data_IF_759329785667
#
_entry.id   IF_759329785667
#
_cell.length_a   1.000
_cell.length_b   1.000
_cell.length_c   1.000
_cell.angle_alpha   90.00
_cell.angle_beta   90.00
_cell.angle_gamma   90.00
#
_symmetry.space_group_name_H-M   'P 1'
#
loop_
_entity.id
_entity.type
_entity.pdbx_description
1 polymer ?
#
# COMPACT_ATOMS: atom_id res chain seq x y z
N UNK A 1 11.11 -0.53 -86.75
CA UNK A 1 10.57 0.23 -86.00
C UNK A 1 9.73 -0.46 -84.99
N UNK A 2 9.42 -0.51 -84.00
CA UNK A 2 8.45 -1.21 -82.82
C UNK A 2 7.41 0.36 -82.22
N UNK A 3 6.48 0.05 -83.07
CA UNK A 3 5.35 0.78 -82.73
C UNK A 3 5.25 1.32 -80.74
N UNK A 4 5.08 2.93 -80.74
CA UNK A 4 5.18 3.04 -79.47
C UNK A 4 3.89 2.41 -78.35
N UNK A 5 2.75 2.04 -79.38
CA UNK A 5 1.80 1.68 -78.57
C UNK A 5 1.37 0.32 -77.95
N UNK A 6 2.37 -0.17 -78.42
CA UNK A 6 2.76 -1.44 -77.79
C UNK A 6 3.36 -1.49 -76.51
N UNK A 7 4.06 -0.33 -75.93
CA UNK A 7 5.24 -0.36 -75.24
C UNK A 7 4.42 0.15 -74.21
N UNK A 8 2.96 1.07 -73.91
CA UNK A 8 2.36 1.15 -72.78
C UNK A 8 1.36 0.04 -72.85
N UNK A 9 0.54 -0.55 -73.41
CA UNK A 9 -0.06 -1.67 -72.86
C UNK A 9 1.07 -2.40 -72.14
N UNK A 10 2.69 -3.12 -72.37
CA UNK A 10 3.16 -3.94 -71.58
C UNK A 10 3.35 -3.35 -70.24
N UNK A 11 3.67 -1.95 -70.26
CA UNK A 11 3.83 -1.23 -68.64
C UNK A 11 2.89 -0.99 -68.00
N UNK A 12 1.32 -1.48 -68.40
CA UNK A 12 0.33 -1.05 -67.92
C UNK A 12 0.02 -2.65 -67.17
N UNK A 13 0.34 -3.85 -68.06
CA UNK A 13 0.28 -5.31 -67.96
C UNK A 13 1.09 -5.48 -66.83
N UNK A 14 1.93 -5.28 -66.75
CA UNK A 14 3.26 -5.00 -65.72
C UNK A 14 2.95 -4.72 -64.37
N UNK A 15 2.30 -3.47 -64.50
CA UNK A 15 1.96 -2.24 -63.34
C UNK A 15 0.45 -3.38 -63.00
N UNK A 16 -0.34 -3.75 -63.65
CA UNK A 16 -1.37 -4.56 -62.97
C UNK A 16 -0.98 -5.78 -62.30
N UNK A 17 -0.08 -6.47 -63.16
CA UNK A 17 0.16 -7.93 -62.69
C UNK A 17 1.47 -7.27 -60.77
N UNK A 18 1.78 -6.28 -60.66
CA UNK A 18 2.60 -5.93 -59.73
C UNK A 18 1.18 -5.50 -58.08
N UNK A 19 -0.05 -5.17 -58.81
CA UNK A 19 -0.89 -4.56 -58.25
C UNK A 19 -1.77 -6.13 -57.60
N UNK A 20 -1.97 -6.80 -58.30
CA UNK A 20 -2.49 -7.93 -58.01
C UNK A 20 -1.45 -8.67 -57.38
N UNK A 21 -0.30 -9.13 -57.43
CA UNK A 21 0.27 -9.87 -56.66
C UNK A 21 0.78 -9.34 -55.04
N UNK A 22 0.60 -7.67 -54.88
CA UNK A 22 0.44 -7.30 -53.66
C UNK A 22 -0.52 -7.24 -52.87
N UNK A 23 -2.17 -7.62 -53.76
CA UNK A 23 -3.34 -7.90 -53.07
C UNK A 23 -3.40 -8.99 -52.84
N UNK A 24 -2.82 -10.08 -53.56
CA UNK A 24 -3.02 -11.61 -53.15
C UNK A 24 -2.08 -11.81 -51.98
N UNK A 25 -0.78 -11.24 -52.16
CA UNK A 25 -0.02 -11.47 -50.51
C UNK A 25 -0.67 -10.55 -49.25
N UNK A 26 -1.62 -9.62 -49.71
CA UNK A 26 -2.16 -9.07 -48.33
C UNK A 26 -3.22 -9.82 -48.30
N UNK A 27 -3.82 -10.66 -49.09
CA UNK A 27 -5.04 -11.38 -48.81
C UNK A 27 -4.72 -12.97 -48.03
N UNK A 28 -3.25 -13.18 -48.64
CA UNK A 28 -2.71 -14.15 -47.99
C UNK A 28 -2.48 -14.14 -45.80
N UNK A 29 -2.06 -12.50 -46.49
CA UNK A 29 -1.53 -12.18 -44.89
C UNK A 29 -2.42 -12.21 -43.64
N UNK A 30 -3.99 -11.53 -44.54
CA UNK A 30 -5.06 -11.53 -43.53
C UNK A 30 -5.59 -12.42 -43.12
N UNK A 31 -5.38 -13.94 -44.58
CA UNK A 31 -6.32 -15.22 -43.87
C UNK A 31 -5.25 -15.34 -42.79
N UNK A 32 -4.26 -15.62 -42.53
CA UNK A 32 -3.22 -15.78 -41.79
C UNK A 32 -3.72 -15.14 -40.82
N UNK A 33 -3.77 -13.76 -40.45
CA UNK A 33 -3.80 -13.18 -39.48
C UNK A 33 -5.55 -13.48 -38.61
N UNK A 34 -6.55 -13.96 -39.48
CA UNK A 34 -7.74 -13.90 -39.23
C UNK A 34 -7.85 -15.74 -38.71
N UNK A 35 -7.01 -16.54 -39.04
CA UNK A 35 -7.08 -17.71 -38.25
C UNK A 35 -6.69 -18.02 -37.27
N UNK A 36 -5.25 -16.69 -37.11
CA UNK A 36 -5.01 -16.53 -35.50
C UNK A 36 -5.72 -16.12 -34.70
N UNK A 37 -6.63 -14.84 -35.18
CA UNK A 37 -7.11 -14.02 -34.13
C UNK A 37 -8.46 -15.33 -33.53
N UNK A 38 -9.28 -16.51 -34.77
CA UNK A 38 -9.78 -16.97 -34.58
C UNK A 38 -9.65 -17.92 -33.17
N UNK A 39 -8.63 -18.44 -33.68
CA UNK A 39 -7.83 -19.43 -32.28
C UNK A 39 -7.84 -18.76 -31.10
N UNK A 40 -7.33 -17.92 -30.87
CA UNK A 40 -7.16 -16.74 -29.55
C UNK A 40 -8.52 -16.93 -29.14
N UNK A 41 -9.23 -16.64 -29.96
CA UNK A 41 -11.07 -16.20 -29.53
C UNK A 41 -11.52 -17.52 -29.07
N UNK A 42 -10.95 -19.02 -29.49
CA UNK A 42 -11.72 -20.21 -29.13
C UNK A 42 -10.82 -20.60 -27.88
N UNK A 43 -9.88 -19.92 -27.60
CA UNK A 43 -8.61 -20.75 -26.41
C UNK A 43 -9.50 -19.78 -25.32
N UNK A 44 -9.63 -18.22 -25.48
CA UNK A 44 -9.81 -17.45 -24.65
C UNK A 44 -11.67 -17.84 -24.03
N UNK A 45 -12.32 -18.65 -25.09
CA UNK A 45 -13.89 -18.63 -25.08
C UNK A 45 -14.03 -19.97 -24.34
N UNK A 46 -12.93 -21.28 -24.65
CA UNK A 46 -12.72 -22.22 -23.67
C UNK A 46 -11.93 -21.96 -21.94
N UNK A 47 -11.06 -20.89 -21.73
CA UNK A 47 -10.57 -20.15 -20.56
C UNK A 47 -11.73 -19.69 -19.65
N UNK A 48 -12.57 -18.93 -20.40
CA UNK A 48 -13.81 -18.58 -19.82
C UNK A 48 -14.81 -19.11 -18.99
N UNK A 49 -15.15 -20.32 -20.23
CA UNK A 49 -15.83 -21.67 -19.54
C UNK A 49 -15.55 -22.44 -18.48
N UNK A 50 -13.89 -22.65 -18.24
CA UNK A 50 -13.66 -23.23 -17.17
C UNK A 50 -13.19 -22.14 -15.77
N UNK A 51 -13.07 -20.97 -15.97
CA UNK A 51 -13.07 -19.89 -15.05
C UNK A 51 -14.94 -20.03 -13.97
N UNK A 52 -15.91 -20.23 -15.19
CA UNK A 52 -17.19 -19.67 -14.96
C UNK A 52 -17.44 -21.08 -14.17
N UNK A 53 -16.88 -22.56 -14.67
CA UNK A 53 -17.23 -23.43 -13.69
C UNK A 53 -16.48 -23.54 -12.35
N UNK A 54 -15.74 -23.20 -12.55
CA UNK A 54 -14.69 -22.66 -11.03
C UNK A 54 -15.67 -21.98 -9.75
N UNK A 55 -15.87 -20.86 -10.74
CA UNK A 55 -16.48 -19.92 -9.52
C UNK A 55 -17.93 -20.64 -9.02
N UNK A 56 -18.77 -21.22 -9.61
CA UNK A 56 -19.85 -21.83 -9.78
C UNK A 56 -19.86 -23.02 -8.66
N UNK A 57 -18.48 -23.74 -8.68
CA UNK A 57 -17.55 -24.87 -7.71
C UNK A 57 -17.39 -24.30 -6.33
N UNK A 58 -16.79 -22.82 -6.27
CA UNK A 58 -16.85 -22.29 -5.17
C UNK A 58 -18.03 -21.45 -4.23
N UNK A 59 -19.47 -20.77 -5.60
CA UNK A 59 -19.72 -20.44 -4.42
C UNK A 59 -20.69 -21.80 -4.06
N UNK A 60 -20.81 -22.64 -4.35
CA UNK A 60 -22.08 -23.94 -4.04
C UNK A 60 -20.97 -24.12 -2.73
N UNK A 61 -19.87 -24.51 -2.98
CA UNK A 61 -19.22 -24.97 -1.74
C UNK A 61 -19.45 -23.82 -0.79
N UNK A 62 -19.21 -22.63 -1.05
CA UNK A 62 -19.81 -21.03 0.37
C UNK A 62 -20.94 -21.16 0.88
N UNK A 63 -21.83 -21.91 0.30
CA UNK A 63 -23.27 -21.59 0.52
C UNK A 63 -23.58 -23.11 1.31
N UNK A 64 -22.77 -24.20 0.99
CA UNK A 64 -23.04 -25.31 1.58
C UNK A 64 -22.52 -25.08 3.27
N UNK A 65 -21.11 -24.56 3.03
CA UNK A 65 -20.74 -24.23 4.51
C UNK A 65 -21.53 -22.98 5.31
N UNK A 66 -22.28 -22.53 4.64
CA UNK A 66 -23.17 -21.62 5.21
C UNK A 66 -24.44 -22.08 6.00
N UNK A 67 -24.80 -22.90 5.07
CA UNK A 67 -25.86 -23.84 5.58
C UNK A 67 -25.31 -24.91 6.67
N UNK A 68 -24.38 -25.36 6.77
CA UNK A 68 -23.67 -25.85 7.58
C UNK A 68 -23.28 -24.90 8.94
N UNK A 69 -22.63 -23.80 8.64
CA UNK A 69 -22.75 -22.80 9.71
C UNK A 69 -24.26 -22.90 10.49
N UNK A 70 -25.80 -22.61 9.65
CA UNK A 70 -27.01 -22.47 10.11
C UNK A 70 -27.34 -23.28 11.36
N UNK A 71 -27.17 -24.66 10.43
CA UNK A 71 -27.64 -25.78 11.29
C UNK A 71 -26.81 -26.33 12.00
N UNK A 72 -25.49 -26.17 11.98
CA UNK A 72 -24.84 -26.21 13.47
C UNK A 72 -24.79 -26.12 14.26
N UNK A 73 -25.10 -26.66 15.47
CA UNK A 73 -25.35 -26.48 16.92
C UNK A 73 -24.08 -25.00 17.16
N UNK A 74 -22.88 -24.35 16.26
CA UNK A 74 -21.77 -23.49 16.83
C UNK A 74 -22.67 -22.13 16.84
N UNK A 75 -24.03 -21.40 16.31
CA UNK A 75 -24.57 -20.44 16.19
C UNK A 75 -25.34 -20.28 17.41
N UNK A 76 -25.61 -21.62 17.94
CA UNK A 76 -26.23 -21.89 19.52
C UNK A 76 -25.10 -21.65 20.81
N UNK A 77 -24.03 -22.67 20.24
CA UNK A 77 -22.91 -22.06 21.24
C UNK A 77 -22.30 -21.00 21.17
N UNK A 78 -21.82 -20.39 20.44
CA UNK A 78 -21.19 -18.86 20.21
C UNK A 78 -21.32 -18.28 21.14
N UNK A 79 -22.87 -18.07 21.82
CA UNK A 79 -23.18 -17.26 23.12
C UNK A 79 -22.26 -18.15 24.50
N UNK A 80 -22.37 -18.95 24.08
CA UNK A 80 -21.40 -19.76 25.65
C UNK A 80 -20.03 -20.26 25.58
N UNK A 81 -19.45 -19.82 24.37
CA UNK A 81 -17.98 -20.05 24.56
C UNK A 81 -17.37 -19.11 25.39
N UNK A 82 -16.33 -19.68 26.13
CA UNK A 82 -15.29 -18.68 27.56
C UNK A 82 -15.12 -17.07 27.03
N UNK A 83 -14.65 -16.14 27.50
CA UNK A 83 -14.68 -14.96 26.88
C UNK A 83 -13.05 -14.59 26.20
N UNK A 84 -12.10 -15.71 26.47
CA UNK A 84 -11.00 -15.94 26.69
C UNK A 84 -10.66 -16.79 25.32
N UNK A 85 -11.44 -17.66 25.10
CA UNK A 85 -11.65 -18.41 23.89
C UNK A 85 -12.15 -17.33 22.46
N UNK A 86 -13.14 -16.52 22.73
CA UNK A 86 -13.71 -16.12 21.98
C UNK A 86 -12.81 -14.51 21.64
N UNK A 87 -12.08 -13.63 22.20
CA UNK A 87 -10.84 -13.02 22.14
C UNK A 87 -9.79 -13.33 21.77
N UNK A 88 -9.26 -14.82 21.57
CA UNK A 88 -8.08 -15.11 20.96
C UNK A 88 -8.65 -15.50 19.47
N UNK A 89 -9.75 -15.81 18.92
CA UNK A 89 -10.91 -15.73 17.62
C UNK A 89 -10.41 -14.73 17.25
N UNK A 90 -11.18 -13.40 18.04
CA UNK A 90 -11.00 -12.08 17.45
C UNK A 90 -9.29 -11.60 17.08
N UNK A 91 -8.64 -11.76 17.92
CA UNK A 91 -7.41 -12.16 17.42
C UNK A 91 -6.46 -12.29 16.43
N UNK A 92 -7.23 -13.74 15.95
CA UNK A 92 -6.82 -14.71 15.07
C UNK A 92 -7.76 -13.85 13.84
N UNK A 93 -8.81 -13.39 13.68
CA UNK A 93 -9.24 -12.69 12.46
C UNK A 93 -9.08 -11.24 12.17
N UNK A 94 -8.07 -10.58 13.55
CA UNK A 94 -7.79 -9.35 12.86
C UNK A 94 -6.39 -9.20 12.46
N UNK A 95 -5.65 -10.51 12.99
CA UNK A 95 -4.16 -10.78 12.45
C UNK A 95 -4.48 -11.42 11.43
N UNK A 96 -5.35 -12.27 10.25
CA UNK A 96 -5.08 -12.91 9.61
C UNK A 96 -4.48 -12.13 8.35
N UNK A 97 -3.07 -12.63 8.09
CA UNK A 97 -2.71 -11.78 7.33
C UNK A 97 -0.79 -11.47 8.54
N UNK A 98 -0.48 -11.73 9.21
CA UNK A 98 0.26 -10.64 10.57
C UNK A 98 0.52 -9.52 10.12
N UNK A 99 0.23 -8.01 10.62
CA UNK A 99 0.70 -7.13 10.21
C UNK A 99 2.19 -6.64 10.76
N UNK A 100 2.67 -7.24 11.23
CA UNK A 100 3.90 -7.60 11.81
C UNK A 100 4.83 -8.22 10.98
N UNK A 101 4.22 -9.07 10.05
CA UNK A 101 5.32 -9.79 9.12
C UNK A 101 5.51 -9.32 7.68
N UNK A 102 4.16 -8.59 7.04
CA UNK A 102 3.87 -8.22 5.53
C UNK A 102 5.53 -7.67 5.78
N UNK A 103 6.21 -7.59 4.17
CA UNK A 103 6.86 -7.58 3.71
C UNK A 103 7.10 -6.00 3.66
N UNK A 104 7.50 -5.12 3.96
CA UNK A 104 6.70 -3.49 3.38
C UNK A 104 8.18 -3.06 2.07
N UNK A 105 7.22 -3.63 1.20
CA UNK A 105 8.38 -3.12 -0.19
C UNK A 105 7.35 -1.66 0.12
N UNK A 106 7.88 -0.45 -1.27
CA UNK A 106 8.05 0.89 -1.36
C UNK A 106 6.50 1.21 -1.65
N UNK A 107 5.77 0.40 -1.89
CA UNK A 107 4.39 -0.01 -2.68
C UNK A 107 3.41 -0.88 -1.82
N UNK A 108 3.51 -1.20 -0.81
CA UNK A 108 2.52 -1.96 0.04
C UNK A 108 1.57 -0.89 0.48
N UNK A 109 0.02 -0.67 0.23
CA UNK A 109 -0.89 -0.35 0.30
C UNK A 109 -1.43 -0.18 1.51
N UNK A 110 -1.82 0.63 2.81
CA UNK A 110 -2.56 0.08 3.49
C UNK A 110 -3.49 -1.39 3.36
N UNK A 111 -3.26 -1.90 4.72
CA UNK A 111 -4.60 -3.14 4.84
C UNK A 111 -5.58 -2.38 5.56
N UNK A 112 -6.72 -1.71 4.93
CA UNK A 112 -7.84 -1.48 5.56
C UNK A 112 -8.58 -2.45 5.90
N UNK A 113 -8.71 -3.63 4.97
CA UNK A 113 -9.43 -5.12 5.30
C UNK A 113 -8.77 -5.48 7.41
N UNK A 114 -7.77 -5.00 7.55
CA UNK A 114 -6.91 -5.58 8.97
C UNK A 114 -7.31 -4.16 9.48
N UNK A 115 -7.45 -3.36 9.54
CA UNK A 115 -7.44 -2.11 9.53
C UNK A 115 -8.99 -2.07 10.26
N UNK A 116 -10.05 -2.63 9.67
CA UNK A 116 -11.40 -2.39 10.01
C UNK A 116 -11.94 -3.41 10.83
N UNK A 117 -11.57 -4.73 10.51
CA UNK A 117 -11.84 -6.01 11.26
C UNK A 117 -11.76 -5.72 13.06
N UNK A 118 -11.05 -4.82 13.37
CA UNK A 118 -11.54 -4.59 15.14
C UNK A 118 -13.11 -4.23 15.53
N UNK A 119 -13.00 -3.10 14.66
CA UNK A 119 -14.54 -2.64 14.09
C UNK A 119 -15.90 -3.11 13.63
N UNK A 120 -15.70 -4.48 12.98
CA UNK A 120 -16.46 -4.99 12.51
C UNK A 120 -17.01 -6.21 13.75
N UNK A 121 -15.62 -6.28 14.49
CA UNK A 121 -16.16 -7.76 15.07
C UNK A 121 -17.02 -7.07 16.43
N UNK A 122 -16.40 -5.70 16.61
CA UNK A 122 -17.57 -4.89 17.59
C UNK A 122 -18.56 -4.69 17.59
N UNK A 123 -19.14 -4.90 15.99
CA UNK A 123 -20.26 -4.25 15.19
C UNK A 123 -21.27 -5.61 15.78
N UNK A 124 -21.02 -6.72 15.73
CA UNK A 124 -21.56 -8.02 15.74
C UNK A 124 -22.97 -8.20 17.18
N UNK A 125 -22.92 -8.24 17.84
CA UNK A 125 -23.34 -8.34 19.36
C UNK A 125 -23.29 -7.04 20.33
N UNK A 126 -23.73 -7.09 21.19
CA UNK A 126 -23.27 -6.30 22.46
C UNK A 126 -22.17 -6.97 23.13
N UNK A 127 -22.10 -8.49 23.20
CA UNK A 127 -21.31 -9.36 24.04
C UNK A 127 -19.78 -9.33 23.58
N UNK A 128 -19.71 -9.63 21.77
CA UNK A 128 -18.64 -8.92 20.96
C UNK A 128 -18.37 -8.25 21.17
N UNK A 129 -18.68 -6.85 21.69
CA UNK A 129 -18.47 -5.57 21.41
C UNK A 129 -17.52 -5.50 22.94
N UNK A 130 -18.03 -5.61 23.61
CA UNK A 130 -17.95 -5.48 24.98
C UNK A 130 -16.14 -6.27 25.25
N UNK A 131 -16.34 -7.47 24.59
CA UNK A 131 -14.83 -8.10 24.34
C UNK A 131 -14.05 -7.63 23.83
N UNK A 132 -14.47 -7.26 22.61
CA UNK A 132 -13.60 -6.43 21.71
C UNK A 132 -12.97 -4.91 22.32
N UNK A 133 -13.60 -4.23 22.97
CA UNK A 133 -13.21 -2.65 23.29
C UNK A 133 -11.91 -3.35 24.91
N UNK A 134 -12.54 -4.40 25.60
CA UNK A 134 -11.87 -4.65 26.39
C UNK A 134 -10.10 -5.60 26.02
N UNK A 135 -10.42 -6.11 24.67
CA UNK A 135 -9.26 -6.63 24.05
C UNK A 135 -8.30 -5.43 23.19
N UNK A 136 -7.34 -5.21 24.09
CA UNK A 136 -6.95 -4.03 23.49
C UNK A 136 -5.19 -4.59 22.41
N UNK A 137 -5.34 -5.57 21.97
CA UNK A 137 -4.46 -5.80 20.93
C UNK A 137 -5.06 -6.00 19.77
N UNK A 138 -6.25 -5.95 19.53
CA UNK A 138 -7.23 -5.84 18.27
C UNK A 138 -7.13 -4.31 17.98
N UNK A 139 -6.54 -3.51 18.48
CA UNK A 139 -6.49 -1.99 18.20
C UNK A 139 -5.33 -1.82 17.63
N UNK A 140 -4.14 -2.23 17.20
CA UNK A 140 -2.61 -2.11 17.23
C UNK A 140 -2.15 -1.97 16.24
N UNK A 141 -3.31 -2.15 14.99
CA UNK A 141 -3.15 -1.70 13.55
C UNK A 141 -3.96 -0.22 12.86
N UNK A 142 -3.08 0.28 12.63
CA UNK A 142 -3.65 1.44 11.85
C UNK A 142 -2.67 1.50 10.61
N UNK A 143 -4.28 2.17 9.49
CA UNK A 143 -4.02 2.29 8.32
C UNK A 143 -4.76 3.78 7.67
N UNK A 144 -4.05 4.30 7.35
CA UNK A 144 -4.15 5.80 7.16
C UNK A 144 -4.38 6.10 5.39
N UNK A 145 -4.81 5.86 4.66
CA UNK A 145 -5.07 6.70 3.48
C UNK A 145 -4.79 7.77 3.27
N UNK A 146 -5.06 8.48 2.24
CA UNK A 146 -5.27 9.63 2.04
C UNK A 146 -6.17 10.43 2.96
N UNK A 147 -6.26 11.44 3.61
CA UNK A 147 -7.43 12.44 4.69
C UNK A 147 -8.24 12.79 3.58
N UNK A 148 -9.67 12.97 3.69
CA UNK A 148 -10.59 13.73 2.93
C UNK A 148 -10.15 14.69 2.97
N UNK A 149 -10.80 15.99 2.04
CA UNK A 149 -10.57 17.37 2.17
C UNK A 149 -10.90 17.78 3.84
N UNK A 150 -10.59 18.85 4.30
CA UNK A 150 -10.37 19.59 5.49
C UNK A 150 -11.65 20.53 5.86
N UNK A 151 -12.35 20.41 6.97
CA UNK A 151 -13.38 21.32 7.11
C UNK A 151 -14.93 20.05 6.77
N UNK A 152 -14.21 18.99 6.27
CA UNK A 152 -15.65 18.04 6.02
C UNK A 152 -16.28 17.18 7.24
N UNK A 153 -17.20 16.88 7.44
CA UNK A 153 -17.36 15.93 8.13
C UNK A 153 -16.74 14.65 8.28
N UNK A 154 -16.41 14.05 7.18
CA UNK A 154 -15.16 13.22 6.86
C UNK A 154 -14.07 13.35 8.15
N UNK A 155 -13.18 14.64 7.40
CA UNK A 155 -12.28 14.82 7.93
C UNK A 155 -12.49 14.79 9.55
N UNK A 156 -13.12 15.37 10.66
CA UNK A 156 -13.62 14.93 11.89
C UNK A 156 -13.56 13.27 11.92
N UNK A 157 -14.25 12.33 11.51
CA UNK A 157 -14.66 10.94 11.47
C UNK A 157 -13.33 10.11 11.25
N UNK A 158 -12.30 10.75 10.11
CA UNK A 158 -10.52 10.53 9.96
C UNK A 158 -10.14 10.53 11.51
N UNK A 159 -9.77 11.62 11.51
CA UNK A 159 -9.17 12.51 12.74
C UNK A 159 -9.76 11.37 13.99
N UNK A 160 -11.31 11.36 14.47
CA UNK A 160 -11.78 10.76 15.33
C UNK A 160 -11.52 9.11 15.46
N UNK A 161 -11.37 8.64 14.21
CA UNK A 161 -10.79 7.01 13.93
C UNK A 161 -9.58 6.84 14.59
N UNK A 162 -8.34 8.01 14.22
CA UNK A 162 -6.96 8.17 14.43
C UNK A 162 -6.91 7.77 16.13
N UNK A 163 -7.66 8.84 16.82
CA UNK A 163 -7.85 8.81 18.37
C UNK A 163 -8.65 7.92 18.66
N UNK A 164 -9.26 6.96 18.04
CA UNK A 164 -10.11 6.04 19.00
C UNK A 164 -9.40 4.74 18.77
N UNK A 165 -8.37 4.80 18.01
CA UNK A 165 -7.40 3.24 17.72
C UNK A 165 -6.68 3.63 19.00
N UNK A 166 -5.83 4.98 18.97
CA UNK A 166 -4.92 5.49 20.27
C UNK A 166 -5.41 4.84 21.69
N UNK A 167 -6.49 5.84 21.84
CA UNK A 167 -7.09 5.18 23.11
C UNK A 167 -7.53 3.85 23.45
N UNK A 168 -7.91 2.90 22.74
CA UNK A 168 -8.09 1.24 22.51
C UNK A 168 -7.39 0.54 22.70
N UNK A 169 -6.06 0.59 21.72
CA UNK A 169 -5.00 0.24 22.03
C UNK A 169 -3.97 0.33 23.26
N UNK A 170 -4.36 1.39 24.37
CA UNK A 170 -3.65 1.44 25.49
C UNK A 170 -2.22 1.19 25.83
N UNK A 171 -1.57 0.07 25.96
CA UNK A 171 0.04 0.45 25.71
C UNK A 171 0.65 -0.51 25.06
N UNK A 172 -0.52 -1.35 23.86
CA UNK A 172 0.03 -2.49 23.53
C UNK A 172 1.01 -2.08 22.36
N UNK A 173 2.05 -2.99 21.44
CA UNK A 173 2.92 -1.70 20.50
C UNK A 173 2.04 -1.87 18.97
N UNK A 174 2.03 -0.73 18.54
CA UNK A 174 1.58 0.02 17.31
C UNK A 174 2.40 0.00 16.08
N UNK A 175 1.33 -0.40 14.89
CA UNK A 175 2.22 -0.52 13.60
C UNK A 175 1.18 0.14 12.58
N UNK A 176 2.34 1.01 12.21
CA UNK A 176 1.30 2.30 11.55
C UNK A 176 1.47 2.18 10.14
N UNK A 177 1.06 2.36 9.40
CA UNK A 177 0.86 2.14 7.62
C UNK A 177 -0.03 3.69 7.06
N UNK A 178 0.82 5.20 7.45
CA UNK A 178 0.76 6.35 6.44
C UNK A 178 0.33 6.18 4.83
N UNK A 179 -0.63 6.44 3.74
CA UNK A 179 -0.07 6.63 2.73
C UNK A 179 -0.98 8.03 2.63
N UNK A 180 -0.64 9.04 1.66
CA UNK A 180 -0.99 10.15 1.43
C UNK A 180 -0.11 10.59 0.30
N UNK A 181 -0.05 9.88 -0.31
CA UNK A 181 1.30 10.36 -1.79
C UNK A 181 0.26 11.18 -2.71
N UNK A 182 -1.00 11.03 -2.20
CA UNK A 182 -1.88 11.72 -3.46
C UNK A 182 -2.27 12.85 -2.86
N UNK A 183 -1.75 13.67 -1.97
CA UNK A 183 -2.06 14.50 -0.46
C UNK A 183 -1.57 15.60 -1.23
N UNK A 184 -1.70 16.66 -1.94
CA UNK A 184 -1.11 17.56 -1.85
C UNK A 184 -1.08 18.64 -0.77
N UNK A 185 0.14 19.53 -0.87
CA UNK A 185 0.13 20.66 0.20
C UNK A 185 -0.55 20.05 1.65
N UNK A 186 0.21 18.71 2.19
CA UNK A 186 0.05 18.34 3.50
C UNK A 186 0.33 19.51 4.54
N UNK A 187 1.26 20.28 4.04
CA UNK A 187 1.94 21.43 5.54
C UNK A 187 1.00 22.03 5.73
N UNK A 188 0.17 22.65 4.94
CA UNK A 188 -0.85 23.68 4.94
C UNK A 188 -2.22 22.94 5.78
N UNK A 189 -2.65 21.82 6.21
CA UNK A 189 -3.52 21.20 6.79
C UNK A 189 -2.94 20.71 8.00
N UNK A 190 -4.15 21.19 9.02
CA UNK A 190 -4.01 21.07 10.37
C UNK A 190 -4.49 20.23 10.89
N UNK A 191 -5.76 19.15 10.29
CA UNK A 191 -5.72 17.67 10.86
C UNK A 191 -5.12 17.13 10.08
N UNK A 192 -4.05 17.18 9.42
CA UNK A 192 -3.02 16.35 8.85
C UNK A 192 -1.69 16.55 10.44
N UNK A 193 -1.45 17.94 10.66
CA UNK A 193 -0.74 17.85 11.93
C UNK A 193 -1.22 17.32 12.68
N UNK A 194 -2.46 17.63 12.99
CA UNK A 194 -3.18 17.09 14.30
C UNK A 194 -3.10 15.31 14.82
N UNK A 195 -3.40 14.89 13.13
CA UNK A 195 -3.06 13.26 13.37
C UNK A 195 -1.70 12.80 13.57
N UNK A 196 -0.88 13.58 12.81
CA UNK A 196 1.05 13.14 13.23
C UNK A 196 1.01 13.64 14.53
N UNK A 197 1.20 14.65 15.34
CA UNK A 197 0.91 15.11 16.54
C UNK A 197 0.25 14.09 17.60
N UNK A 198 -0.88 13.30 17.27
CA UNK A 198 -1.24 12.43 18.14
C UNK A 198 -0.98 10.99 17.77
N UNK A 199 -0.12 10.57 16.83
CA UNK A 199 0.23 9.46 16.51
C UNK A 199 1.96 9.37 16.98
N UNK A 200 2.85 10.55 16.62
CA UNK A 200 4.26 10.91 17.44
C UNK A 200 4.12 10.82 19.15
N UNK A 201 2.82 11.41 20.04
CA UNK A 201 2.75 11.38 21.17
C UNK A 201 3.08 9.77 21.44
N UNK A 202 2.34 8.75 20.94
CA UNK A 202 2.80 7.19 21.36
C UNK A 202 3.76 6.56 20.01
N UNK A 203 4.66 7.28 19.91
CA UNK A 203 6.46 7.03 19.48
C UNK A 203 6.95 5.95 20.02
N UNK A 204 7.57 5.85 21.27
CA UNK A 204 7.54 5.10 22.65
C UNK A 204 7.25 3.42 22.35
N UNK A 205 6.18 3.15 21.67
CA UNK A 205 5.11 2.33 21.29
C UNK A 205 5.14 1.59 19.84
N UNK A 206 5.81 2.45 19.12
CA UNK A 206 5.51 1.73 17.57
C UNK A 206 6.70 0.49 17.43
N UNK A 207 6.30 -0.25 16.72
CA UNK A 207 7.14 -1.26 16.53
C UNK A 207 7.20 -1.41 15.13
N UNK A 208 6.01 -1.23 14.21
CA UNK A 208 6.72 -0.69 12.74
C UNK A 208 5.71 0.84 12.49
N UNK A 209 6.32 1.58 11.23
CA UNK A 209 6.35 2.46 11.15
C UNK A 209 6.20 2.72 9.70
N UNK A 210 5.56 2.89 8.95
CA UNK A 210 5.65 3.47 7.20
C UNK A 210 4.74 4.93 6.61
N UNK A 211 5.53 5.36 5.89
CA UNK A 211 4.61 6.64 5.84
C UNK A 211 4.81 7.13 4.41
N UNK A 212 4.50 6.73 3.32
CA UNK A 212 4.75 7.66 2.34
C UNK A 212 3.50 8.64 1.69
N UNK A 213 4.65 9.43 1.37
CA UNK A 213 3.99 10.88 1.24
C UNK A 213 4.62 12.14 0.30
N UNK A 214 3.49 12.59 -0.24
CA UNK A 214 4.05 13.65 -1.56
C UNK A 214 4.42 15.17 -0.06
N UNK A 215 5.81 15.35 -1.02
CA UNK A 215 6.52 17.07 -0.49
C UNK A 215 6.55 17.93 -1.30
N UNK A 216 5.64 18.60 -1.71
CA UNK A 216 5.59 19.63 -2.41
C UNK A 216 6.75 20.68 -2.28
N UNK A 217 7.15 21.35 -0.85
CA UNK A 217 8.05 22.39 -0.74
C UNK A 217 8.64 21.37 0.31
N UNK A 218 10.34 21.44 0.68
CA UNK A 218 10.92 20.90 2.14
C UNK A 218 11.30 22.44 2.73
N UNK A 219 10.17 23.05 3.43
CA UNK A 219 10.19 24.59 4.10
C UNK A 219 11.41 24.15 5.17
N UNK A 220 11.77 25.06 5.87
CA UNK A 220 12.63 25.27 7.21
C UNK A 220 11.78 24.41 7.94
N UNK A 221 10.46 24.88 8.09
CA UNK A 221 9.50 24.24 9.36
C UNK A 221 9.00 22.99 8.82
N UNK A 222 9.49 21.60 8.73
CA UNK A 222 8.74 20.44 8.53
C UNK A 222 8.61 20.14 10.21
N UNK A 223 7.27 20.99 10.36
CA UNK A 223 7.06 20.70 12.24
C UNK A 223 6.36 18.76 12.35
N UNK A 224 5.60 18.79 11.16
CA UNK A 224 5.12 17.33 10.97
C UNK A 224 6.28 16.25 11.36
N UNK A 225 7.18 16.71 11.50
CA UNK A 225 8.82 15.88 11.40
C UNK A 225 9.24 15.44 12.68
N UNK A 226 8.54 16.75 13.68
CA UNK A 226 8.53 16.70 15.21
C UNK A 226 8.55 14.91 15.73
N UNK A 227 7.56 14.60 15.01
CA UNK A 227 7.13 13.11 15.65
C UNK A 227 8.50 11.96 15.84
N UNK A 228 8.97 12.20 14.71
CA UNK A 228 10.43 11.33 14.81
C UNK A 228 11.44 11.72 15.59
N UNK A 229 11.52 13.10 16.41
CA UNK A 229 12.66 13.33 17.46
C UNK A 229 12.24 12.59 19.09
N UNK A 230 11.09 11.82 18.89
CA UNK A 230 10.64 11.41 20.16
C UNK A 230 11.19 9.41 19.82
N UNK A 231 11.59 9.28 21.27
CA UNK A 231 12.06 8.16 21.97
C UNK A 231 11.44 7.19 21.39
N UNK A 232 11.60 6.15 20.59
CA UNK A 232 11.04 4.88 19.49
C UNK A 232 11.89 3.98 19.84
N UNK A 233 11.87 2.78 21.41
CA UNK A 233 12.63 2.03 21.88
C UNK A 233 11.94 0.66 21.62
N UNK A 234 10.95 0.52 20.77
CA UNK A 234 10.16 -1.25 20.08
C UNK A 234 10.39 -1.06 19.00
N UNK A 235 10.60 0.19 17.95
CA UNK A 235 10.58 0.14 16.53
C UNK A 235 11.76 -0.65 16.10
N UNK A 236 11.23 -1.58 15.21
CA UNK A 236 11.84 -2.46 14.56
C UNK A 236 11.89 -2.12 12.83
N UNK A 237 11.13 -1.70 12.89
CA UNK A 237 11.18 -1.14 10.97
C UNK A 237 10.15 -0.33 10.78
N UNK A 238 11.08 0.61 9.66
CA UNK A 238 10.70 2.36 9.37
C UNK A 238 10.67 2.31 7.83
N UNK A 239 9.94 2.94 7.42
CA UNK A 239 10.11 2.76 6.21
C UNK A 239 8.67 3.92 5.86
N UNK A 240 10.21 4.67 5.23
CA UNK A 240 9.81 6.50 4.64
C UNK A 240 9.73 7.35 3.26
N UNK A 241 9.17 7.17 2.20
CA UNK A 241 9.01 7.15 1.14
C UNK A 241 8.26 8.69 0.80
N UNK A 242 8.62 9.50 0.31
CA UNK A 242 8.40 10.57 -0.05
C UNK A 242 8.72 10.68 -1.63
N UNK A 243 7.36 11.37 -2.51
CA UNK A 243 7.38 11.38 -4.26
C UNK A 243 7.77 12.90 -3.95
N UNK A 244 8.52 13.51 -4.44
CA UNK A 244 8.74 15.59 -4.99
C UNK A 244 8.66 14.91 -6.38
N UNK A 245 7.84 16.53 -6.63
CA UNK A 245 7.73 16.65 -8.11
C UNK A 245 8.80 17.22 -9.44
N UNK A 246 9.81 17.63 -8.34
CA UNK A 246 11.50 17.50 -8.77
C UNK A 246 12.19 17.26 -7.47
N UNK A 247 13.48 17.88 -8.30
CA UNK A 247 14.84 17.90 -6.89
C UNK A 247 14.43 18.64 -5.52
N UNK A 248 13.80 17.75 -4.49
CA UNK A 248 13.74 18.62 -3.28
C UNK A 248 14.81 19.08 -3.04
N UNK A 249 15.09 20.56 -3.55
CA UNK A 249 16.27 21.57 -2.83
C UNK A 249 15.40 22.27 -1.17
N UNK A 250 15.84 20.82 -0.40
CA UNK A 250 15.78 20.60 1.00
C UNK A 250 17.17 21.84 1.21
N UNK A 251 16.20 23.24 1.82
CA UNK A 251 17.13 24.10 2.45
C UNK A 251 17.59 23.97 3.56
N UNK A 252 18.19 22.53 3.84
CA UNK A 252 18.39 22.49 5.20
C UNK A 252 19.69 23.65 5.87
N UNK A 253 18.96 24.27 7.08
CA UNK A 253 19.90 25.09 7.24
C UNK A 253 20.62 24.43 8.68
N UNK A 254 21.89 24.89 8.84
CA UNK A 254 22.99 24.46 9.85
C UNK A 254 22.48 24.85 11.24
N UNK A 255 22.57 24.20 11.99
CA UNK A 255 22.92 22.63 12.57
C UNK A 255 21.31 22.15 11.89
N UNK A 256 21.54 21.15 11.31
CA UNK A 256 20.38 19.90 10.69
C UNK A 256 19.40 19.16 12.05
N UNK A 257 18.72 19.31 11.20
CA UNK A 257 18.12 18.58 12.85
C UNK A 257 18.21 17.42 12.90
N UNK A 258 17.88 16.29 13.93
CA UNK A 258 18.11 15.19 14.44
C UNK A 258 16.87 14.46 14.57
N UNK A 259 17.03 13.07 14.15
CA UNK A 259 15.90 11.97 14.68
C UNK A 259 16.29 11.15 15.13
N UNK A 260 15.18 10.27 15.80
CA UNK A 260 15.43 8.89 15.75
C UNK A 260 16.56 9.06 17.22
N UNK A 261 16.31 9.34 17.84
CA UNK A 261 17.47 9.55 19.01
C UNK A 261 18.02 8.13 19.86
N UNK A 262 16.46 7.33 20.26
CA UNK A 262 16.63 5.69 20.82
C UNK A 262 15.80 4.95 20.17
N UNK A 263 16.85 3.93 19.14
CA UNK A 263 16.18 3.34 18.60
C UNK A 263 17.02 1.89 18.76
N UNK A 264 17.15 1.23 19.33
CA UNK A 264 17.70 0.03 20.17
C UNK A 264 17.67 -1.39 19.61
N UNK A 265 16.27 -1.33 18.87
CA UNK A 265 15.43 -2.28 18.11
C UNK A 265 15.14 -2.49 16.90
N UNK A 266 16.00 -1.67 16.06
CA UNK A 266 15.75 -1.31 14.77
C UNK A 266 16.74 -1.90 14.01
N UNK A 267 15.76 -3.23 13.91
CA UNK A 267 16.33 -4.24 12.47
C UNK A 267 16.03 -3.75 11.10
N UNK A 268 15.72 -2.49 10.45
CA UNK A 268 15.50 -2.50 9.18
C UNK A 268 14.89 -0.86 9.09
N UNK A 269 15.60 0.13 7.98
CA UNK A 269 15.15 1.20 7.78
C UNK A 269 15.59 1.31 6.39
N UNK A 270 14.47 1.61 5.83
CA UNK A 270 14.23 2.46 4.36
C UNK A 270 13.85 3.72 3.99
N UNK A 271 14.31 4.48 3.31
CA UNK A 271 13.78 5.95 3.12
C UNK A 271 14.28 6.31 1.44
N UNK A 272 12.88 6.51 0.58
CA UNK A 272 13.77 7.35 -0.60
C UNK A 272 13.03 8.89 -0.17
N UNK A 273 13.91 9.41 -1.02
CA UNK A 273 14.24 11.01 -1.08
C UNK A 273 13.05 11.70 0.19
N UNK A 274 13.32 10.77 1.66
CA UNK A 274 12.73 11.70 2.56
C UNK A 274 13.37 12.43 3.35
N UNK A 275 13.82 13.27 4.17
CA UNK A 275 14.50 14.59 5.34
C UNK A 275 14.55 13.98 6.44
N UNK A 276 14.48 13.09 6.56
CA UNK A 276 15.59 12.24 7.93
C UNK A 276 16.50 12.28 8.14
N UNK A 277 17.77 12.78 9.28
CA UNK A 277 18.70 12.62 9.93
C UNK A 277 18.81 11.80 10.53
N UNK A 278 19.18 10.42 10.89
CA UNK A 278 19.24 9.94 11.93
C UNK A 278 20.26 10.22 13.31
N UNK A 279 20.25 10.20 14.58
CA UNK A 279 20.58 10.71 15.61
C UNK A 279 22.09 10.03 15.99
N UNK A 280 21.74 8.86 15.66
CA UNK A 280 22.92 7.72 16.08
C UNK A 280 23.01 6.37 15.09
N UNK A 281 24.24 5.24 15.13
CA UNK A 281 24.47 4.57 14.49
C UNK A 281 23.30 3.84 14.54
N UNK A 282 22.88 3.49 12.51
CA UNK A 282 21.92 2.71 12.32
C UNK A 282 22.25 1.32 12.25
N UNK A 283 21.77 -0.01 12.75
CA UNK A 283 21.60 -1.55 11.83
C UNK A 283 21.68 -1.32 10.46
N UNK A 284 22.31 -2.49 9.51
CA UNK A 284 22.29 -2.04 8.13
C UNK A 284 21.67 -1.58 7.14
N UNK A 285 21.96 0.08 7.07
CA UNK A 285 21.47 0.59 6.04
C UNK A 285 21.41 0.67 4.46
N UNK A 286 19.94 -0.55 4.39
CA UNK A 286 20.06 -0.21 2.38
C UNK A 286 19.81 0.85 1.73
N UNK A 287 20.28 1.76 1.80
CA UNK A 287 20.14 3.06 0.93
C UNK A 287 20.05 2.62 -0.26
N UNK A 288 18.79 2.52 -0.80
CA UNK A 288 18.35 1.85 -2.33
C UNK A 288 18.26 3.03 -3.20
N UNK A 289 19.68 4.36 -3.08
CA UNK A 289 19.47 5.48 -4.23
C UNK A 289 20.83 5.81 -4.27
N UNK A 290 21.26 5.00 -5.56
CA UNK A 290 22.50 5.59 -6.40
C UNK A 290 22.69 7.00 -6.93
N UNK A 291 21.36 8.03 -6.24
CA UNK A 291 21.57 9.58 -6.57
C UNK A 291 21.40 10.37 -5.14
N UNK A 292 22.58 9.71 -4.21
CA UNK A 292 23.17 11.36 -3.32
C UNK A 292 23.32 12.41 -4.39
N UNK A 293 22.45 13.43 -3.77
CA UNK A 293 22.80 14.91 -4.39
C UNK A 293 24.11 14.64 -5.24
N UNK A 294 24.19 15.90 -6.29
CA UNK A 294 25.63 16.10 -6.54
C UNK A 294 25.72 17.18 -5.47
N UNK A 295 26.71 17.05 -4.45
CA UNK A 295 27.34 17.49 -3.77
C UNK A 295 27.27 17.23 -2.04
N UNK A 296 26.96 16.50 -1.71
CA UNK A 296 26.69 15.69 0.06
C UNK A 296 27.58 14.69 -0.20
N UNK A 297 28.22 14.23 0.80
CA UNK A 297 29.10 13.70 0.94
C UNK A 297 28.43 12.14 1.66
N UNK A 298 28.30 11.12 0.99
CA UNK A 298 28.02 9.67 1.62
C UNK A 298 28.70 9.43 2.79
N UNK A 299 27.04 9.50 3.83
CA UNK A 299 27.88 8.98 5.00
C UNK A 299 28.12 7.77 5.18
N UNK A 300 29.24 7.27 4.51
CA UNK A 300 30.01 6.21 5.32
C UNK A 300 30.07 6.39 6.73
N UNK A 301 29.32 5.70 7.36
CA UNK A 301 29.66 5.36 9.10
C UNK A 301 31.25 5.08 9.06
N UNK A 302 32.20 5.76 9.49
CA UNK A 302 32.95 5.34 9.58
C UNK A 302 32.96 4.77 11.38
N UNK A 303 33.55 3.43 11.30
CA UNK A 303 33.51 2.49 12.38
C UNK A 303 34.02 3.34 13.71
N UNK A 304 33.26 3.36 14.95
CA UNK A 304 34.14 4.20 16.06
C UNK A 304 35.02 3.31 16.92
N UNK A 305 36.13 3.68 16.66
CA UNK A 305 37.19 3.71 17.73
C UNK A 305 36.53 3.83 19.16
#
# INVERSE_FOLDING_TARGET
MATPQNDVHAMRTRSDGLVIATLEQHVADLQVAHGEAKKNLESAKTAFEDLDAELAVALAKRDSFREFLVKSSLSRRLPTLPAEVLSNCFEQFCWEGNPFQANLGPEVQPDMRIANAPFTVAAVCKRWRTLALATSSLWCYMALPEPPEEETPAATAYTAYVLTIIERSKTFPLSIVIDWTALEDMEDRHDCTTILDAIGSQAHRWVRFQMNINISSAGPDMDWMNMFRSPTPKLRTMNCYARGQGELAVDWRNPYPRYLPVTPKLEGLRMSWFPLIPSGPLPLYESSSAHLFPGNTCFRSEKPF
#
